data_IF_636999704651
#
_entry.id   IF_636999704651
#
_cell.length_a   1.000
_cell.length_b   1.000
_cell.length_c   1.000
_cell.angle_alpha   90.00
_cell.angle_beta   90.00
_cell.angle_gamma   90.00
#
_symmetry.space_group_name_H-M   'P 1'
#
loop_
_entity.id
_entity.type
_entity.pdbx_description
1 polymer ?
#
# COMPACT_ATOMS: atom_id res chain seq x y z
N UNK A 1 -21.72 -4.02 -10.46
CA UNK A 1 -21.07 -3.50 -9.10
C UNK A 1 -19.41 -3.65 -9.61
N UNK A 2 -18.93 -2.64 -8.79
CA UNK A 2 -17.42 -2.27 -8.61
C UNK A 2 -16.58 -3.28 -8.33
N UNK A 3 -15.41 -4.01 -9.01
CA UNK A 3 -14.36 -4.65 -7.95
C UNK A 3 -13.44 -3.95 -6.89
N UNK A 4 -13.53 -4.12 -5.77
CA UNK A 4 -13.05 -4.07 -4.89
C UNK A 4 -11.66 -4.48 -5.26
N UNK A 5 -10.36 -3.33 -5.51
CA UNK A 5 -9.10 -4.15 -5.45
C UNK A 5 -8.29 -3.52 -4.28
N UNK A 6 -7.90 -4.62 -3.95
CA UNK A 6 -6.50 -3.60 -2.66
C UNK A 6 -5.44 -3.79 -3.05
N UNK A 7 -4.63 -2.47 -2.65
CA UNK A 7 -2.97 -2.46 -3.13
C UNK A 7 -2.34 -2.56 -2.02
N UNK A 8 -1.53 -3.22 -1.84
CA UNK A 8 -0.74 -3.36 -0.71
C UNK A 8 1.35 -3.06 -0.95
N UNK A 9 1.41 -1.88 -0.91
CA UNK A 9 3.07 -1.59 -1.67
C UNK A 9 3.75 -1.47 -0.35
N UNK A 10 5.15 -1.89 -0.96
CA UNK A 10 5.92 -1.72 0.16
C UNK A 10 6.88 -1.92 -0.73
N UNK A 11 8.32 -2.08 0.42
CA UNK A 11 9.83 -2.78 -0.38
C UNK A 11 10.00 -4.16 0.04
N UNK A 12 9.14 -4.79 1.35
CA UNK A 12 9.42 -6.09 1.39
C UNK A 12 11.29 -6.87 0.91
N UNK A 13 11.77 -5.93 1.78
CA UNK A 13 13.05 -6.56 2.42
C UNK A 13 13.65 -7.10 3.66
N UNK A 14 13.32 -7.92 4.28
CA UNK A 14 12.60 -9.20 3.38
C UNK A 14 11.28 -8.95 3.45
N UNK A 15 10.52 -9.67 2.47
CA UNK A 15 8.75 -9.88 3.01
C UNK A 15 8.78 -10.85 4.72
N UNK A 16 8.06 -11.07 5.45
CA UNK A 16 7.98 -11.61 6.48
C UNK A 16 6.70 -11.62 7.44
N UNK A 17 6.38 -12.62 8.05
CA UNK A 17 4.79 -13.10 8.88
C UNK A 17 4.25 -12.32 8.60
N UNK A 18 4.57 -10.75 9.34
CA UNK A 18 3.84 -9.75 9.64
C UNK A 18 3.71 -9.08 8.22
N UNK A 19 3.99 -8.86 7.19
CA UNK A 19 3.32 -8.88 6.19
C UNK A 19 2.57 -9.70 5.33
N UNK A 20 2.29 -11.13 5.55
CA UNK A 20 1.41 -11.77 5.08
C UNK A 20 0.26 -11.59 6.17
N UNK A 21 0.49 -11.47 6.86
CA UNK A 21 -0.70 -11.29 8.05
C UNK A 21 -1.36 -10.01 8.15
N UNK A 22 -0.79 -8.74 6.97
CA UNK A 22 -1.74 -8.04 7.25
C UNK A 22 -2.53 -7.94 6.03
N UNK A 23 -1.51 -8.71 4.98
CA UNK A 23 -2.15 -8.69 3.48
C UNK A 23 -3.59 -9.82 3.88
N UNK A 24 -3.81 -10.39 4.83
CA UNK A 24 -5.08 -11.60 4.84
C UNK A 24 -6.01 -10.50 5.76
N UNK A 25 -5.55 -9.97 6.70
CA UNK A 25 -6.63 -9.15 7.52
C UNK A 25 -7.03 -8.10 6.67
N UNK A 26 -6.03 -7.97 5.95
CA UNK A 26 -6.58 -6.16 4.83
C UNK A 26 -7.60 -7.14 3.51
N UNK A 27 -7.03 -8.60 3.48
CA UNK A 27 -7.55 -9.02 2.49
C UNK A 27 -9.68 -9.19 2.73
N UNK A 28 -9.94 -10.26 3.89
CA UNK A 28 -10.90 -10.14 4.35
C UNK A 28 -11.68 -9.22 5.37
N UNK A 29 -11.05 -7.71 6.15
CA UNK A 29 -11.77 -6.95 6.26
C UNK A 29 -12.15 -6.32 6.08
N UNK A 30 -11.57 -5.83 4.89
CA UNK A 30 -12.05 -5.09 3.60
C UNK A 30 -13.20 -5.88 2.34
N UNK A 31 -13.04 -6.75 2.76
CA UNK A 31 -14.07 -8.03 1.82
C UNK A 31 -13.53 -7.52 0.34
N UNK A 32 -12.46 -7.83 0.02
CA UNK A 32 -11.72 -7.44 -0.96
C UNK A 32 -12.03 -8.42 -2.21
N UNK A 33 -12.20 -8.53 -3.46
CA UNK A 33 -12.12 -9.13 -4.42
C UNK A 33 -10.93 -9.92 -4.88
N UNK A 34 -10.04 -8.97 -5.18
CA UNK A 34 -8.55 -8.76 -5.58
C UNK A 34 -7.68 -8.05 -4.40
N UNK A 35 -6.49 -9.15 -4.13
CA UNK A 35 -5.24 -7.99 -3.54
C UNK A 35 -4.02 -7.79 -4.30
N UNK A 36 -3.28 -6.88 -4.64
CA UNK A 36 -1.85 -7.03 -5.11
C UNK A 36 -0.96 -6.55 -4.27
N UNK A 37 -0.42 -7.57 -3.96
CA UNK A 37 1.31 -6.83 -3.63
C UNK A 37 2.44 -6.49 -4.31
N UNK A 38 2.60 -5.42 -4.01
CA UNK A 38 3.30 -4.22 -5.32
C UNK A 38 4.35 -4.02 -4.62
N UNK A 39 5.50 -5.05 -4.91
CA UNK A 39 7.46 -5.10 -4.24
C UNK A 39 7.81 -3.57 -4.98
N UNK A 40 8.30 -2.29 -4.81
CA UNK A 40 8.85 -1.07 -5.12
C UNK A 40 10.25 -2.06 -5.68
N UNK A 41 10.71 -1.11 -7.08
CA UNK A 41 11.89 -0.88 -6.93
C UNK A 41 12.94 -0.28 -6.63
N UNK A 42 12.65 1.29 -6.61
CA UNK A 42 13.33 2.33 -5.44
C UNK A 42 12.13 2.98 -4.65
N UNK A 43 12.10 2.49 -3.48
CA UNK A 43 11.11 3.43 -2.46
C UNK A 43 11.74 4.94 -2.73
N UNK A 44 10.54 5.56 -2.64
CA UNK A 44 11.06 7.40 -3.02
C UNK A 44 11.75 8.07 -1.48
N UNK A 45 11.02 6.98 0.01
CA UNK A 45 10.92 7.56 0.92
C UNK A 45 12.11 7.05 1.69
N UNK A 46 12.26 6.22 1.17
CA UNK A 46 13.97 4.98 2.43
C UNK A 46 15.00 5.15 1.38
N UNK A 47 15.79 4.72 1.91
CA UNK A 47 17.04 4.70 1.46
C UNK A 47 16.92 2.81 1.22
N UNK A 48 17.61 2.29 0.35
CA UNK A 48 18.16 0.98 0.23
C UNK A 48 19.21 0.43 0.40
N UNK A 49 19.91 -0.46 0.61
CA UNK A 49 20.81 -1.38 0.78
C UNK A 49 21.63 -1.11 -0.93
N UNK A 50 22.97 -1.12 -1.02
CA UNK A 50 23.61 -1.53 -2.11
C UNK A 50 23.86 -2.73 -2.67
N UNK A 51 23.13 -3.37 -1.28
CA UNK A 51 23.43 -4.94 -1.94
C UNK A 51 21.95 -5.45 -1.95
N UNK A 52 21.10 -4.24 -2.21
CA UNK A 52 19.78 -4.62 -2.75
C UNK A 52 19.25 -4.99 -4.06
N UNK A 53 17.92 -6.05 -4.15
CA UNK A 53 17.77 -7.01 -5.76
C UNK A 53 16.65 -6.62 -5.71
N UNK A 54 15.87 -5.87 -6.67
CA UNK A 54 14.35 -5.28 -6.15
C UNK A 54 13.91 -7.27 -6.77
N UNK A 55 14.64 -7.62 -7.50
CA UNK A 55 13.96 -8.96 -8.54
C UNK A 55 13.72 -9.93 -7.35
N UNK A 56 15.49 -10.39 -7.10
CA UNK A 56 14.58 -10.82 -5.70
C UNK A 56 13.75 -11.00 -4.41
N UNK A 57 13.73 -9.85 -4.38
CA UNK A 57 12.43 -9.31 -3.47
C UNK A 57 11.29 -9.30 -3.99
N UNK A 58 10.94 -9.67 -5.21
CA UNK A 58 10.12 -10.04 -6.14
C UNK A 58 10.04 -11.43 -5.71
N UNK A 59 10.29 -12.04 -6.07
CA UNK A 59 10.63 -13.30 -6.26
C UNK A 59 10.03 -14.24 -4.77
N UNK A 60 11.07 -13.49 -3.71
CA UNK A 60 10.43 -13.62 -2.05
C UNK A 60 9.20 -13.27 -2.05
N UNK A 61 8.66 -12.63 -2.12
CA UNK A 61 6.54 -12.20 -2.04
C UNK A 61 6.35 -13.17 -2.98
N UNK A 62 7.07 -13.15 -4.11
CA UNK A 62 5.65 -14.77 -5.06
C UNK A 62 6.06 -16.26 -4.27
N UNK A 63 7.10 -16.59 -3.79
CA UNK A 63 7.63 -17.56 -2.82
C UNK A 63 6.06 -17.56 -1.70
N UNK A 64 6.25 -16.25 -1.02
CA UNK A 64 5.23 -16.02 0.41
C UNK A 64 3.83 -16.70 0.19
N UNK A 65 3.49 -15.98 -1.06
CA UNK A 65 1.80 -15.97 -1.40
C UNK A 65 1.64 -17.26 -1.56
N UNK A 66 2.99 -17.99 -2.52
CA UNK A 66 2.51 -19.53 -2.91
C UNK A 66 1.45 -20.33 -2.06
N UNK A 67 0.29 -20.89 -2.57
CA UNK A 67 -0.50 -21.67 -2.22
C UNK A 67 -1.67 -20.74 -2.03
N UNK A 68 -1.66 -20.02 -0.97
CA UNK A 68 -3.24 -18.82 -0.72
C UNK A 68 -3.94 -18.84 -2.03
N UNK A 69 -5.08 -19.56 -1.10
CA UNK A 69 -6.38 -19.62 -2.10
C UNK A 69 -7.13 -18.31 -1.86
N UNK A 70 -6.49 -17.32 -1.01
CA UNK A 70 -7.67 -15.81 -1.33
C UNK A 70 -7.13 -15.22 -2.72
N UNK A 71 -7.56 -14.74 -3.84
CA UNK A 71 -7.40 -13.76 -4.71
C UNK A 71 -6.02 -12.79 -4.27
N UNK A 72 -4.87 -13.28 -4.35
CA UNK A 72 -3.93 -12.47 -4.09
C UNK A 72 -2.95 -12.60 -4.78
N UNK A 73 -1.89 -11.58 -5.45
CA UNK A 73 -1.28 -11.57 -6.36
C UNK A 73 -0.15 -10.83 -6.41
N UNK A 74 1.13 -11.17 -6.65
CA UNK A 74 2.40 -10.69 -6.37
C UNK A 74 2.32 -10.12 -7.83
N UNK A 75 2.57 -8.40 -8.02
CA UNK A 75 3.00 -8.01 -9.28
C UNK A 75 4.25 -7.23 -9.39
N UNK A 76 4.78 -7.34 -10.84
CA UNK A 76 5.83 -6.50 -10.96
C UNK A 76 6.24 -5.22 -11.49
N UNK A 77 5.05 -4.91 -11.48
CA UNK A 77 4.62 -3.65 -12.37
C UNK A 77 5.80 -2.48 -12.01
N UNK A 78 5.43 -2.25 -10.66
CA UNK A 78 6.73 -1.07 -10.32
C UNK A 78 8.18 -1.91 -10.68
N UNK A 79 8.80 -2.78 -10.16
CA UNK A 79 10.28 -2.92 -11.08
C UNK A 79 10.19 -3.13 -11.98
N UNK A 80 9.31 -3.09 -13.15
CA UNK A 80 9.34 -2.95 -14.36
C UNK A 80 9.23 -1.91 -14.92
N UNK A 81 8.75 -1.11 -14.37
CA UNK A 81 9.45 0.57 -14.65
C UNK A 81 10.31 1.21 -14.31
N UNK A 82 11.30 0.71 -13.52
CA UNK A 82 12.42 0.81 -12.87
C UNK A 82 12.25 2.41 -12.09
N UNK A 83 13.57 3.06 -11.68
CA UNK A 83 13.59 3.96 -11.00
C UNK A 83 12.83 4.36 -10.01
N UNK A 84 12.30 5.27 -9.39
CA UNK A 84 11.53 5.70 -8.40
C UNK A 84 10.23 4.84 -8.35
N UNK A 85 9.79 4.34 -7.70
CA UNK A 85 8.29 3.92 -7.94
C UNK A 85 7.34 4.72 -6.87
N UNK A 86 6.71 5.64 -7.57
CA UNK A 86 5.42 6.56 -6.84
C UNK A 86 4.42 6.30 -7.08
N UNK A 87 3.93 6.51 -6.01
CA UNK A 87 1.99 5.63 -5.49
C UNK A 87 1.01 6.18 -6.62
N UNK A 88 1.25 7.28 -7.06
CA UNK A 88 0.15 8.21 -7.54
C UNK A 88 0.16 7.32 -9.07
N UNK A 89 1.52 6.34 -9.93
CA UNK A 89 1.29 5.94 -11.02
C UNK A 89 1.18 4.76 -10.93
N UNK A 90 1.13 4.07 -9.96
CA UNK A 90 1.05 2.53 -9.57
C UNK A 90 -0.99 2.76 -9.58
N UNK A 91 -1.46 3.42 -8.69
CA UNK A 91 -2.93 3.52 -8.50
C UNK A 91 -3.55 4.30 -9.78
N UNK A 92 -2.77 4.93 -10.00
CA UNK A 92 -3.08 5.34 -12.34
C UNK A 92 -3.52 4.10 -12.68
N UNK A 93 -2.84 3.39 -12.76
CA UNK A 93 -2.10 2.24 -13.58
C UNK A 93 -3.81 1.45 -13.45
N UNK A 94 -3.89 1.33 -11.88
CA UNK A 94 -4.95 0.09 -11.97
C UNK A 94 -6.29 0.77 -11.68
N UNK A 95 -6.03 2.29 -12.09
CA UNK A 95 -7.42 2.70 -11.90
C UNK A 95 -7.91 2.42 -13.26
N UNK A 96 -9.83 2.09 -13.03
CA UNK A 96 -10.46 1.51 -14.26
C UNK A 96 -12.09 2.24 -13.11
N UNK A 97 -13.37 2.81 -14.88
CA UNK A 97 -14.31 3.02 -14.35
C UNK A 97 -15.23 1.88 -13.08
N UNK A 98 -15.44 0.55 -12.97
CA UNK A 98 -15.14 -0.37 -13.07
C UNK A 98 -14.40 -0.96 -11.49
N UNK A 99 -13.99 -0.48 -10.97
CA UNK A 99 -12.72 -0.70 -9.64
C UNK A 99 -12.49 0.45 -9.18
N UNK A 100 -12.88 0.09 -7.47
CA UNK A 100 -12.82 0.85 -6.45
C UNK A 100 -11.39 0.31 -6.03
N UNK A 101 -10.47 1.29 -6.25
CA UNK A 101 -9.33 0.81 -5.23
C UNK A 101 -9.27 1.30 -3.61
N UNK A 102 -8.74 0.24 -2.82
CA UNK A 102 -8.08 0.55 -1.42
C UNK A 102 -6.22 0.33 -1.27
N UNK A 103 -6.07 1.89 -1.17
CA UNK A 103 -4.56 1.32 -0.99
C UNK A 103 -4.11 1.26 0.78
N UNK A 104 -3.45 0.08 1.00
CA UNK A 104 -2.86 -0.07 2.04
C UNK A 104 -1.23 1.05 2.70
N UNK A 105 -1.59 1.59 4.17
CA UNK A 105 -0.78 2.03 4.23
C UNK A 105 -0.28 1.59 6.00
N UNK A 106 0.94 1.61 6.51
CA UNK A 106 0.98 1.66 8.08
C UNK A 106 1.11 3.13 8.37
N UNK A 107 1.33 3.58 10.05
CA UNK A 107 1.38 4.27 10.12
C UNK A 107 1.98 5.56 10.10
N UNK A 108 3.47 5.15 9.52
CA UNK A 108 4.25 6.25 9.29
C UNK A 108 4.19 6.29 8.15
N UNK A 109 3.86 6.01 6.45
CA UNK A 109 3.58 5.81 5.91
C UNK A 109 2.23 6.98 5.72
N UNK A 110 0.91 6.56 6.71
CA UNK A 110 -0.07 7.43 6.68
C UNK A 110 0.36 9.08 7.45
N UNK A 111 1.07 9.11 8.14
CA UNK A 111 1.32 10.49 8.83
C UNK A 111 2.11 11.26 7.60
N UNK A 112 2.70 10.62 6.75
CA UNK A 112 3.46 11.58 6.05
C UNK A 112 2.63 11.34 4.20
N UNK A 113 1.81 10.82 4.34
CA UNK A 113 0.93 10.42 2.79
C UNK A 113 1.21 12.35 2.54
N UNK A 114 0.59 13.38 2.51
CA UNK A 114 0.67 14.12 2.00
C UNK A 114 1.93 15.03 1.16
N UNK A 115 3.29 14.55 2.41
CA UNK A 115 4.29 14.75 1.30
C UNK A 115 4.88 14.07 0.33
N UNK A 116 3.60 13.29 -0.42
CA UNK A 116 4.27 12.07 -1.39
C UNK A 116 4.03 12.86 -2.59
N UNK A 117 4.79 12.22 -3.41
CA UNK A 117 4.34 12.78 -4.98
C UNK A 117 2.81 12.64 -5.51
N UNK A 118 2.02 14.15 -6.03
CA UNK A 118 0.87 14.05 -6.09
C UNK A 118 -0.40 13.35 -5.23
N UNK A 119 0.03 13.85 -4.01
CA UNK A 119 -0.85 13.57 -3.09
C UNK A 119 -2.72 13.53 -3.21
N UNK A 120 -2.89 14.67 -3.88
CA UNK A 120 -4.31 15.13 -4.49
C UNK A 120 -4.81 13.82 -5.12
N UNK A 121 -3.95 13.79 -5.82
CA UNK A 121 -4.38 12.18 -6.71
C UNK A 121 -4.15 10.98 -6.18
N UNK A 122 -3.51 10.64 -5.48
CA UNK A 122 -3.51 9.82 -4.15
C UNK A 122 -4.53 9.36 -3.97
N UNK A 123 -5.26 10.38 -3.28
CA UNK A 123 -6.75 10.63 -2.49
C UNK A 123 -7.61 10.87 -3.33
N UNK A 124 -7.63 10.94 -5.10
CA UNK A 124 -8.72 10.63 -5.76
C UNK A 124 -9.19 8.99 -6.34
N UNK A 125 -7.75 8.64 -6.23
CA UNK A 125 -7.80 6.95 -6.78
C UNK A 125 -8.18 6.49 -6.13
N UNK A 126 -8.17 6.33 -4.56
CA UNK A 126 -7.75 5.20 -3.61
C UNK A 126 -8.28 5.50 -2.48
N UNK A 127 -9.50 5.00 -2.03
CA UNK A 127 -9.85 4.98 -0.25
C UNK A 127 -8.25 4.42 0.46
N UNK A 128 -8.01 4.93 1.41
CA UNK A 128 -7.01 4.68 2.45
C UNK A 128 -7.22 4.00 3.41
N UNK A 129 -6.95 2.92 3.35
CA UNK A 129 -6.20 1.81 4.61
C UNK A 129 -5.60 1.65 5.78
N UNK A 130 -5.44 1.95 6.87
CA UNK A 130 -4.63 2.29 7.78
C UNK A 130 -4.51 1.01 8.41
N UNK A 131 -3.35 0.26 8.56
CA UNK A 131 -2.84 -0.82 8.91
C UNK A 131 -1.96 0.18 10.73
N UNK A 132 -2.46 -0.43 11.75
CA UNK A 132 -1.54 -0.22 13.12
C UNK A 132 -0.32 -1.41 13.52
N UNK A 133 0.58 -1.45 13.83
CA UNK A 133 2.09 -2.44 14.04
C UNK A 133 2.13 -2.10 15.72
N UNK A 134 1.75 -0.46 15.99
CA UNK A 134 2.04 -0.33 17.31
C UNK A 134 0.94 -0.40 18.07
N UNK A 135 1.10 -0.79 19.72
CA UNK A 135 0.36 -0.93 20.72
C UNK A 135 -0.09 0.40 20.41
N UNK A 136 -1.26 0.53 21.27
CA UNK A 136 -2.52 1.75 21.39
C UNK A 136 -1.37 2.58 22.13
N UNK A 137 -1.37 4.13 21.94
CA UNK A 137 -0.27 5.18 22.26
C UNK A 137 -1.39 6.34 21.98
N UNK A 138 -1.61 6.93 23.19
CA UNK A 138 -2.49 8.28 22.91
C UNK A 138 -1.62 9.33 22.05
N UNK A 139 -0.44 9.72 21.94
CA UNK A 139 0.09 10.74 21.28
C UNK A 139 -0.20 10.06 19.56
N UNK A 140 0.10 8.93 19.29
CA UNK A 140 -0.17 8.35 17.96
C UNK A 140 -1.25 8.50 17.43
N UNK A 141 -2.36 7.68 18.87
CA UNK A 141 -3.81 8.75 18.56
C UNK A 141 -3.87 9.83 17.78
N UNK A 142 -3.72 10.63 18.75
CA UNK A 142 -3.99 12.54 18.15
C UNK A 142 -3.63 12.32 16.92
N UNK A 143 -1.89 11.93 16.53
CA UNK A 143 -1.18 12.40 15.24
C UNK A 143 -2.27 11.73 14.19
N UNK A 144 -2.40 10.36 14.33
CA UNK A 144 -3.67 9.77 13.00
C UNK A 144 -4.93 10.98 13.21
N UNK A 145 -5.31 10.92 14.22
CA UNK A 145 -7.05 11.91 14.00
C UNK A 145 -6.32 13.11 13.53
N UNK A 146 -5.48 13.94 13.90
CA UNK A 146 -5.08 15.24 13.28
C UNK A 146 -5.09 14.93 11.48
N UNK A 147 -4.44 14.25 11.40
CA UNK A 147 -3.83 13.60 9.83
C UNK A 147 -5.18 13.05 9.38
N UNK A 148 -5.92 12.54 9.45
CA UNK A 148 -7.50 11.95 9.20
C UNK A 148 -8.16 13.24 8.75
N UNK A 149 -8.46 14.15 9.74
CA UNK A 149 -9.13 15.50 9.75
C UNK A 149 -8.33 16.40 8.51
N UNK A 150 -7.18 16.52 8.36
CA UNK A 150 -6.34 17.06 7.39
C UNK A 150 -6.91 16.35 6.19
N UNK A 151 -6.65 15.39 5.99
CA UNK A 151 -6.47 14.74 4.39
C UNK A 151 -7.84 14.88 4.50
N UNK A 152 -9.21 14.49 5.25
CA UNK A 152 -10.56 14.93 4.58
C UNK A 152 -10.92 16.18 4.25
N UNK A 153 -10.31 17.42 4.86
CA UNK A 153 -10.31 18.91 4.45
C UNK A 153 -9.63 18.91 3.18
N UNK A 154 -8.37 18.95 3.45
CA UNK A 154 -7.36 19.26 2.37
C UNK A 154 -7.93 18.42 0.90
N UNK A 155 -8.09 17.25 0.93
CA UNK A 155 -8.07 16.50 -0.54
C UNK A 155 -9.36 15.34 -0.32
N UNK A 156 -10.51 15.86 0.37
CA UNK A 156 -11.75 14.85 0.40
C UNK A 156 -11.08 13.36 0.25
N UNK A 157 -10.31 12.76 1.30
CA UNK A 157 -9.95 11.89 1.24
C UNK A 157 -11.07 10.69 2.04
N UNK A 158 -10.82 9.45 1.43
CA UNK A 158 -11.83 8.73 1.98
C UNK A 158 -10.33 7.31 2.49
N UNK A 159 -11.35 7.28 3.89
CA UNK A 159 -10.50 7.12 4.86
C UNK A 159 -10.97 5.59 5.77
N UNK A 160 -10.70 4.47 5.70
CA UNK A 160 -10.88 3.13 5.96
C UNK A 160 -10.25 3.25 8.02
#
# INVERSE_FOLDING_TARGET
MKTKLGIFGGTFAPIHNGHLNAAIVFYDRMALDRLIIMPTFIPPHKKISADDDPEKRLEMCRLAFRGEKRNITVSDYEIGQGGKSYTYLTLRHYSAPDCDITFLVGTDMFLSLDSWKEPAEIFSLARIALIRREAADCGIEAMIAEAKEKYRTDYHADIA
#
